data_IF_591426736671
#
_entry.id   IF_591426736671
#
_cell.length_a   1.000
_cell.length_b   1.000
_cell.length_c   1.000
_cell.angle_alpha   90.00
_cell.angle_beta   90.00
_cell.angle_gamma   90.00
#
_symmetry.space_group_name_H-M   'P 1'
#
loop_
_entity.id
_entity.type
_entity.pdbx_description
1 polymer ?
#
# COMPACT_ATOMS: atom_id res chain seq x y z
N UNK A 1 -38.52 -5.83 51.82
CA UNK A 1 -38.58 -6.81 50.55
C UNK A 1 -38.03 -5.97 49.51
N UNK A 2 -35.96 -5.98 49.84
CA UNK A 2 -34.82 -5.60 49.33
C UNK A 2 -35.23 -5.55 47.72
N UNK A 3 -35.24 -4.26 46.78
CA UNK A 3 -35.18 -4.55 45.19
C UNK A 3 -34.32 -4.68 44.64
N UNK A 4 -33.79 -6.39 44.87
CA UNK A 4 -32.27 -6.90 44.46
C UNK A 4 -32.80 -7.19 42.81
N UNK A 5 -34.03 -7.47 42.37
CA UNK A 5 -33.83 -6.97 40.73
C UNK A 5 -33.76 -5.71 40.10
N UNK A 6 -33.93 -4.59 40.44
CA UNK A 6 -33.51 -3.79 40.16
C UNK A 6 -32.08 -2.86 40.22
N UNK A 7 -31.51 -3.74 41.39
CA UNK A 7 -29.82 -3.68 41.45
C UNK A 7 -29.03 -4.21 40.25
N UNK A 8 -29.82 -5.70 39.87
CA UNK A 8 -29.32 -6.37 39.16
C UNK A 8 -29.17 -6.20 37.85
N UNK A 9 -30.46 -5.20 37.14
CA UNK A 9 -30.61 -4.29 36.32
C UNK A 9 -29.38 -3.28 36.48
N UNK A 10 -29.25 -2.39 36.93
CA UNK A 10 -28.19 -1.14 36.81
C UNK A 10 -26.83 -2.25 36.49
N UNK A 11 -26.70 -3.06 37.38
CA UNK A 11 -25.46 -3.95 36.99
C UNK A 11 -25.02 -4.38 35.66
N UNK A 12 -26.45 -4.88 35.40
CA UNK A 12 -26.35 -5.36 33.78
C UNK A 12 -26.31 -4.44 32.80
N UNK A 13 -26.71 -3.10 33.05
CA UNK A 13 -26.58 -1.97 31.98
C UNK A 13 -25.09 -1.26 32.02
N UNK A 14 -24.52 -1.45 33.34
CA UNK A 14 -23.34 -1.48 33.55
C UNK A 14 -22.20 -1.92 33.02
N UNK A 15 -22.33 -3.19 33.06
CA UNK A 15 -21.18 -4.19 32.00
C UNK A 15 -22.11 -3.74 30.94
N UNK A 16 -22.67 -3.12 30.14
CA UNK A 16 -22.89 -3.19 28.71
C UNK A 16 -22.53 -1.82 28.16
N UNK A 17 -22.60 -0.75 29.05
CA UNK A 17 -21.69 0.46 28.72
C UNK A 17 -20.30 0.30 28.80
N UNK A 18 -19.82 -0.26 29.58
CA UNK A 18 -17.96 -0.45 29.83
C UNK A 18 -17.81 -1.30 28.39
N UNK A 19 -18.42 -2.22 28.36
CA UNK A 19 -17.93 -3.40 26.71
C UNK A 19 -18.31 -1.98 25.54
N UNK A 20 -18.60 -1.59 25.59
CA UNK A 20 -18.90 -0.56 24.58
C UNK A 20 -18.17 0.33 24.73
N UNK A 21 -17.79 0.79 25.90
CA UNK A 21 -16.72 2.10 26.06
C UNK A 21 -15.08 1.30 25.53
N UNK A 22 -15.35 0.01 25.88
CA UNK A 22 -13.93 -0.52 25.60
C UNK A 22 -13.65 -0.71 24.09
N UNK A 23 -15.12 -1.08 23.60
CA UNK A 23 -14.82 -1.20 22.14
C UNK A 23 -14.77 -0.16 20.94
N UNK A 24 -15.07 1.09 21.75
CA UNK A 24 -14.98 2.52 21.27
C UNK A 24 -13.88 3.21 21.52
N UNK A 25 -13.00 2.74 22.20
CA UNK A 25 -11.71 3.69 22.75
C UNK A 25 -10.37 2.37 21.66
N UNK A 26 -10.92 1.05 22.02
CA UNK A 26 -10.08 0.34 20.87
C UNK A 26 -10.43 0.85 19.40
N UNK A 27 -11.44 1.25 18.82
CA UNK A 27 -11.99 1.48 17.57
C UNK A 27 -11.64 3.51 17.30
N UNK A 28 -11.10 3.91 18.46
CA UNK A 28 -10.76 5.19 18.26
C UNK A 28 -9.07 4.99 18.25
N UNK A 29 -8.60 3.89 19.25
CA UNK A 29 -7.17 3.92 19.40
C UNK A 29 -6.74 4.07 17.63
N UNK A 30 -5.65 5.55 17.37
CA UNK A 30 -4.84 5.35 16.07
C UNK A 30 -3.93 3.82 15.81
N UNK A 31 -3.98 3.19 14.55
CA UNK A 31 -2.80 2.34 14.41
C UNK A 31 -1.51 2.72 14.36
N UNK A 32 -0.85 2.75 14.84
CA UNK A 32 0.53 3.07 15.23
C UNK A 32 1.27 2.55 13.69
N UNK A 33 1.67 3.94 13.34
CA UNK A 33 1.98 3.87 11.80
C UNK A 33 3.56 3.59 12.00
N UNK A 34 3.80 2.68 11.24
CA UNK A 34 5.62 1.98 11.48
C UNK A 34 6.13 3.27 10.94
N UNK A 35 7.28 3.83 11.54
CA UNK A 35 8.61 4.97 11.19
C UNK A 35 9.14 4.47 9.85
N UNK A 36 8.36 5.34 9.19
CA UNK A 36 9.08 5.76 7.73
C UNK A 36 10.57 5.66 8.02
N UNK A 37 11.03 5.01 8.08
CA UNK A 37 13.14 4.92 7.88
C UNK A 37 13.52 6.13 6.67
N UNK A 38 13.53 6.93 7.08
CA UNK A 38 14.33 7.89 5.83
C UNK A 38 15.62 7.63 5.69
N UNK A 39 16.38 6.74 5.28
CA UNK A 39 17.92 6.31 5.06
C UNK A 39 18.06 6.96 4.16
N UNK A 40 18.70 8.52 4.43
CA UNK A 40 19.65 9.16 4.27
C UNK A 40 21.13 8.52 4.18
N UNK A 41 21.36 7.36 3.55
CA UNK A 41 21.96 6.92 3.33
C UNK A 41 23.31 7.07 1.77
N UNK A 42 24.35 7.83 2.49
CA UNK A 42 24.85 8.56 1.37
C UNK A 42 24.97 7.59 0.15
N UNK A 43 25.02 8.51 -0.84
CA UNK A 43 25.00 8.25 -2.93
C UNK A 43 26.15 7.07 -2.56
N UNK A 44 25.86 5.69 -3.02
CA UNK A 44 26.69 4.95 -3.50
C UNK A 44 28.07 5.08 -4.11
N UNK A 45 29.14 5.73 -3.56
CA UNK A 45 30.06 6.24 -4.74
C UNK A 45 30.91 5.25 -5.81
N UNK A 46 30.32 4.30 -5.59
CA UNK A 46 31.13 3.16 -6.56
C UNK A 46 29.81 2.51 -7.62
N UNK A 47 28.88 3.02 -7.62
CA UNK A 47 27.58 2.90 -8.32
C UNK A 47 27.26 3.15 -9.86
N UNK A 48 27.87 2.39 -11.00
CA UNK A 48 27.45 3.16 -12.26
C UNK A 48 26.10 3.60 -12.54
N UNK A 49 25.93 4.64 -12.90
CA UNK A 49 24.45 5.20 -12.99
C UNK A 49 24.29 5.49 -14.42
N UNK A 50 22.75 4.81 -14.52
CA UNK A 50 22.35 4.86 -15.89
C UNK A 50 20.72 5.63 -15.52
N UNK A 51 20.84 6.33 -16.52
CA UNK A 51 19.67 7.36 -16.35
C UNK A 51 18.98 6.95 -17.87
N UNK A 52 17.65 6.60 -17.40
CA UNK A 52 16.81 6.24 -18.60
C UNK A 52 15.28 6.35 -18.84
N UNK A 53 15.18 6.86 -19.49
CA UNK A 53 13.58 7.89 -20.36
C UNK A 53 13.01 6.62 -20.41
N UNK A 54 11.85 6.51 -20.31
CA UNK A 54 10.29 5.54 -20.46
C UNK A 54 9.68 6.03 -21.03
N UNK A 55 8.23 5.13 -21.55
CA UNK A 55 6.90 5.39 -21.59
C UNK A 55 6.56 4.60 -20.64
N UNK A 56 4.74 4.69 -20.02
CA UNK A 56 3.59 4.17 -19.40
C UNK A 56 3.47 2.73 -20.15
N UNK A 57 3.55 2.52 -21.41
CA UNK A 57 3.39 1.22 -22.35
C UNK A 57 4.42 0.26 -21.90
N UNK A 58 6.01 0.87 -21.75
CA UNK A 58 6.88 -0.04 -21.91
C UNK A 58 7.20 -0.71 -20.34
N UNK A 59 6.96 0.64 -19.47
CA UNK A 59 6.97 0.15 -17.77
C UNK A 59 5.57 -0.58 -17.55
N UNK A 60 4.83 -0.59 -18.06
CA UNK A 60 3.32 -1.71 -17.90
C UNK A 60 3.77 -2.91 -18.25
N UNK A 61 4.74 -3.54 -19.22
CA UNK A 61 5.22 -4.69 -19.23
C UNK A 61 6.01 -4.80 -18.10
N UNK A 62 7.01 -3.99 -17.82
CA UNK A 62 8.16 -4.67 -17.01
C UNK A 62 7.33 -4.84 -15.75
N UNK A 63 6.65 -4.15 -15.20
CA UNK A 63 6.03 -4.00 -13.84
C UNK A 63 5.17 -5.36 -13.78
N UNK A 64 4.29 -5.59 -14.99
CA UNK A 64 3.34 -7.16 -15.01
C UNK A 64 4.56 -8.25 -14.91
N UNK A 65 5.75 -8.19 -15.68
CA UNK A 65 6.71 -9.47 -15.88
C UNK A 65 7.12 -9.47 -14.11
N UNK A 66 7.70 -8.74 -14.12
CA UNK A 66 8.08 -8.64 -12.57
C UNK A 66 7.51 -9.07 -11.45
N UNK A 67 5.95 -8.70 -11.63
CA UNK A 67 4.87 -9.18 -10.55
C UNK A 67 4.69 -10.62 -10.81
N UNK A 68 4.38 -11.04 -11.76
CA UNK A 68 4.50 -12.31 -12.47
C UNK A 68 5.60 -13.26 -11.92
N UNK A 69 6.61 -12.91 -11.59
CA UNK A 69 7.60 -13.54 -11.58
C UNK A 69 7.53 -13.55 -9.85
N UNK A 70 7.12 -12.90 -9.54
CA UNK A 70 7.47 -12.65 -7.77
C UNK A 70 5.86 -13.55 -7.15
N UNK A 71 4.61 -13.22 -7.87
CA UNK A 71 3.31 -13.88 -7.40
C UNK A 71 3.85 -15.61 -7.24
N UNK A 72 4.13 -15.87 -5.44
CA UNK A 72 4.33 -17.06 -5.17
C UNK A 72 3.07 -17.53 -4.52
N UNK A 73 1.88 -17.83 -5.38
CA UNK A 73 0.65 -18.58 -5.14
C UNK A 73 -0.54 -18.37 -4.46
N UNK A 74 -1.14 -17.23 -4.66
CA UNK A 74 -2.47 -17.14 -4.09
C UNK A 74 -3.20 -15.59 -4.84
N UNK A 75 -2.82 -14.64 -5.72
CA UNK A 75 -3.15 -13.36 -5.38
C UNK A 75 -3.09 -13.37 -7.34
N UNK A 76 -3.99 -12.85 -8.17
CA UNK A 76 -4.15 -12.53 -9.28
C UNK A 76 -4.68 -11.02 -9.10
N UNK A 77 -3.53 -10.37 -9.38
CA UNK A 77 -3.64 -8.72 -9.66
C UNK A 77 -2.82 -7.73 -10.46
N UNK A 78 -2.66 -7.02 -10.97
CA UNK A 78 -2.42 -6.46 -12.32
C UNK A 78 -2.46 -4.66 -11.89
N UNK A 79 -1.29 -4.14 -12.26
CA UNK A 79 -0.94 -2.99 -12.13
C UNK A 79 -0.31 -2.67 -13.76
N UNK A 80 -1.74 -1.61 -14.26
CA UNK A 80 -1.94 -0.64 -15.30
C UNK A 80 -1.72 0.75 -14.62
N UNK A 81 -0.76 1.31 -15.59
CA UNK A 81 -0.80 2.65 -15.93
C UNK A 81 -0.78 3.51 -16.95
N UNK A 82 -2.23 4.36 -16.27
CA UNK A 82 -2.76 5.29 -17.66
C UNK A 82 -2.80 6.62 -17.08
N UNK A 83 -3.58 7.08 -16.69
CA UNK A 83 -3.25 8.96 -16.65
C UNK A 83 -2.89 8.87 -14.77
N UNK A 84 -3.10 7.65 -14.26
CA UNK A 84 -3.19 7.18 -12.60
C UNK A 84 -2.64 5.68 -12.42
N UNK A 85 -2.22 5.52 -11.58
CA UNK A 85 -1.56 4.00 -11.32
C UNK A 85 -3.01 3.35 -10.95
N UNK A 86 -3.34 2.51 -12.14
CA UNK A 86 -4.76 1.34 -11.42
C UNK A 86 -3.83 0.41 -11.04
N UNK A 87 -4.89 -0.14 -10.33
CA UNK A 87 -4.17 -1.60 -9.21
C UNK A 87 -5.55 -2.15 -9.69
N UNK A 88 -6.03 -3.52 -10.29
CA UNK A 88 -6.54 -4.72 -10.46
C UNK A 88 -6.19 -5.75 -9.81
N UNK A 89 -7.16 -6.11 -8.74
CA UNK A 89 -6.83 -7.48 -7.80
C UNK A 89 -8.72 -8.37 -7.64
N UNK A 90 -8.29 -9.17 -6.68
CA UNK A 90 -9.64 -9.85 -6.70
C UNK A 90 -9.25 -10.16 -5.09
N UNK A 91 -10.15 -9.76 -4.37
CA UNK A 91 -10.12 -10.11 -2.96
C UNK A 91 -11.30 -11.10 -2.61
N UNK A 92 -11.03 -12.09 -1.75
CA UNK A 92 -12.09 -13.07 -1.20
C UNK A 92 -12.71 -12.31 -0.15
N UNK A 93 -14.49 -12.15 -0.24
CA UNK A 93 -15.54 -11.60 0.52
C UNK A 93 -16.68 -12.49 1.09
N UNK A 94 -16.26 -13.47 2.10
CA UNK A 94 -17.16 -14.42 2.59
C UNK A 94 -16.68 -15.65 1.61
N UNK A 95 -18.09 -15.99 0.70
CA UNK A 95 -17.40 -16.74 0.31
C UNK A 95 -17.52 -16.56 -1.95
N UNK A 96 -17.65 -15.43 -1.62
CA UNK A 96 -17.29 -14.28 -3.40
C UNK A 96 -16.13 -13.99 -3.75
N UNK A 97 -15.74 -13.99 -4.98
CA UNK A 97 -14.46 -13.67 -5.22
C UNK A 97 -14.44 -12.00 -5.57
N UNK A 98 -14.86 -10.79 -5.19
CA UNK A 98 -15.16 -9.29 -5.56
C UNK A 98 -13.87 -9.33 -6.61
N UNK A 99 -14.15 -8.34 -8.03
CA UNK A 99 -13.25 -7.34 -8.70
C UNK A 99 -12.81 -6.49 -7.88
N UNK A 100 -11.74 -6.07 -7.32
CA UNK A 100 -11.41 -4.58 -6.95
C UNK A 100 -10.91 -3.56 -8.12
N UNK A 101 -11.20 -2.81 -8.64
CA UNK A 101 -10.28 -1.52 -8.51
C UNK A 101 -9.58 -0.22 -7.50
N UNK A 102 -8.60 -0.14 -7.98
CA UNK A 102 -7.85 0.82 -7.05
C UNK A 102 -6.66 1.84 -7.64
N UNK A 103 -7.42 2.84 -7.71
CA UNK A 103 -6.60 4.27 -8.48
C UNK A 103 -5.83 4.89 -6.84
N UNK A 104 -4.60 5.10 -8.03
CA UNK A 104 -3.59 5.72 -7.32
C UNK A 104 -2.77 7.40 -8.13
N UNK A 105 -2.77 8.38 -7.52
CA UNK A 105 -1.57 9.19 -8.05
C UNK A 105 -0.27 9.11 -7.72
N UNK A 106 0.29 9.03 -8.29
CA UNK A 106 2.05 8.60 -7.84
C UNK A 106 2.41 10.08 -7.59
N UNK A 107 3.60 10.56 -6.93
CA UNK A 107 4.41 11.24 -6.65
C UNK A 107 5.79 10.87 -6.24
N UNK A 108 6.84 11.29 -7.12
CA UNK A 108 7.94 11.35 -6.91
C UNK A 108 8.91 11.59 -5.84
N UNK A 109 9.88 11.48 -5.07
CA UNK A 109 10.18 11.45 -3.96
C UNK A 109 11.48 11.92 -3.83
N UNK A 110 12.33 13.10 -3.49
CA UNK A 110 13.68 13.74 -3.87
C UNK A 110 14.81 12.61 -3.54
N UNK A 111 13.84 11.72 -2.94
CA UNK A 111 15.30 10.54 -2.18
C UNK A 111 15.56 9.38 -3.12
N UNK A 112 14.28 9.05 -4.72
CA UNK A 112 14.31 8.53 -5.63
C UNK A 112 13.01 7.51 -5.18
N UNK A 113 12.04 7.40 -3.63
CA UNK A 113 10.89 6.52 -3.77
C UNK A 113 10.02 6.82 -4.21
N UNK A 114 8.93 6.64 -4.53
CA UNK A 114 7.67 6.41 -4.79
C UNK A 114 6.67 6.70 -3.68
N UNK A 115 5.72 7.82 -3.72
CA UNK A 115 4.60 8.16 -3.01
C UNK A 115 3.17 7.91 -3.55
N UNK A 116 2.12 6.79 -3.43
CA UNK A 116 1.15 6.43 -4.20
C UNK A 116 0.06 6.39 -3.41
N UNK A 117 -0.49 8.30 -3.74
CA UNK A 117 -1.49 8.49 -2.68
C UNK A 117 -2.93 7.66 -3.75
N UNK A 118 -3.66 7.14 -2.92
CA UNK A 118 -4.91 6.53 -3.08
C UNK A 118 -5.93 7.68 -3.44
N UNK A 119 -7.03 7.65 -4.55
CA UNK A 119 -7.46 8.20 -5.18
C UNK A 119 -8.85 8.43 -5.48
N UNK A 120 -9.88 6.84 -5.31
CA UNK A 120 -10.62 5.86 -5.77
C UNK A 120 -10.62 4.81 -5.79
N UNK A 121 -11.93 4.08 -5.05
CA UNK A 121 -11.76 2.52 -4.60
C UNK A 121 -13.01 2.21 -5.27
N UNK A 122 -13.07 0.66 -6.12
CA UNK A 122 -14.28 0.32 -6.42
C UNK A 122 -14.08 -1.15 -6.05
N UNK A 123 -15.17 -1.69 -5.28
CA UNK A 123 -15.37 -2.93 -5.06
C UNK A 123 -16.52 -3.24 -5.51
N UNK A 124 -17.09 -3.81 -6.84
CA UNK A 124 -18.11 -4.37 -7.31
C UNK A 124 -19.17 -3.12 -6.67
N UNK A 125 -20.42 -2.73 -6.45
CA UNK A 125 -21.12 -1.91 -5.81
C UNK A 125 -20.90 -1.27 -4.77
N UNK A 126 -19.72 -1.76 -4.18
CA UNK A 126 -19.97 -1.20 -2.71
C UNK A 126 -18.73 -0.14 -2.20
N UNK A 127 -19.08 1.06 -1.78
CA UNK A 127 -18.75 2.12 -1.17
C UNK A 127 -18.13 1.61 -0.07
N UNK A 128 -16.54 1.45 0.81
CA UNK A 128 -16.03 1.23 1.43
C UNK A 128 -14.79 2.36 1.83
N UNK A 129 -14.73 2.38 3.41
CA UNK A 129 -13.38 3.91 3.03
C UNK A 129 -12.25 3.22 2.78
N UNK A 130 -11.33 4.25 2.03
CA UNK A 130 -10.50 3.63 1.47
C UNK A 130 -9.41 2.90 2.69
N UNK A 131 -9.35 3.89 4.15
CA UNK A 131 -8.10 3.14 4.81
C UNK A 131 -8.95 2.05 5.64
N UNK A 132 -10.04 1.18 5.44
CA UNK A 132 -10.29 -0.15 5.91
C UNK A 132 -9.78 -0.90 4.82
N UNK A 133 -9.84 -0.67 3.80
CA UNK A 133 -9.33 -1.87 2.92
C UNK A 133 -8.21 -2.16 2.76
N UNK A 134 -7.01 -0.47 2.43
CA UNK A 134 -5.58 -0.36 2.91
C UNK A 134 -5.51 -1.54 4.06
N UNK A 135 -5.69 -1.70 5.29
CA UNK A 135 -5.51 -1.93 6.77
C UNK A 135 -5.57 -3.88 6.37
N UNK A 136 -6.80 -3.83 5.73
CA UNK A 136 -7.63 -5.25 5.46
C UNK A 136 -6.17 -5.94 4.33
N UNK A 137 -5.63 -5.29 3.94
CA UNK A 137 -4.67 -5.50 2.48
C UNK A 137 -3.04 -5.51 3.31
N UNK A 138 -3.14 -5.04 3.64
CA UNK A 138 -1.87 -4.26 4.79
C UNK A 138 -1.85 -5.88 6.26
N UNK A 139 -3.20 -6.63 6.97
CA UNK A 139 -3.22 -7.33 7.31
C UNK A 139 -3.22 -8.97 6.98
N UNK A 140 -3.94 -9.32 5.69
CA UNK A 140 -4.38 -9.89 4.62
C UNK A 140 -3.13 -10.28 3.83
N UNK A 141 -2.23 -9.48 3.45
CA UNK A 141 -1.31 -10.29 2.03
C UNK A 141 0.48 -9.82 2.77
N UNK A 142 1.04 -10.97 2.44
CA UNK A 142 2.29 -10.60 2.60
C UNK A 142 3.33 -9.51 1.55
N UNK A 143 3.23 -8.65 1.85
CA UNK A 143 3.66 -7.34 1.17
C UNK A 143 4.79 -7.56 1.48
N UNK A 144 5.95 -7.22 0.34
CA UNK A 144 7.82 -7.47 0.38
C UNK A 144 7.81 -5.89 1.45
N UNK A 145 9.04 -6.23 1.75
CA UNK A 145 9.84 -4.95 2.70
C UNK A 145 9.76 -4.08 1.61
N UNK A 146 9.59 -3.68 0.52
CA UNK A 146 9.63 -2.44 -0.43
C UNK A 146 8.30 -1.87 -0.54
N UNK A 147 7.30 -2.42 0.16
CA UNK A 147 5.82 -1.61 0.17
C UNK A 147 5.48 -1.58 1.63
N UNK A 148 5.25 -0.21 2.14
CA UNK A 148 4.56 -0.25 3.22
C UNK A 148 3.29 1.10 2.82
N UNK A 149 2.34 0.18 3.96
CA UNK A 149 0.97 0.97 3.73
C UNK A 149 0.21 1.90 5.20
N UNK A 150 0.27 2.53 4.82
CA UNK A 150 -0.19 3.50 5.63
C UNK A 150 -1.73 4.48 5.50
N UNK A 151 -2.41 3.25 5.99
CA UNK A 151 -3.92 3.39 5.92
C UNK A 151 -4.72 4.37 6.37
N UNK A 152 -3.78 4.98 7.29
CA UNK A 152 -4.32 6.59 8.05
C UNK A 152 -4.37 7.64 7.03
N UNK A 153 -3.38 7.90 6.34
CA UNK A 153 -2.73 8.76 5.32
C UNK A 153 -3.36 8.17 4.36
N UNK A 154 -3.82 7.27 3.91
CA UNK A 154 -4.47 7.16 2.77
C UNK A 154 -3.59 6.70 1.39
N UNK A 155 -2.67 6.37 1.92
CA UNK A 155 -1.45 6.41 1.14
C UNK A 155 -0.48 4.59 0.95
N UNK A 156 0.16 4.53 0.01
CA UNK A 156 1.08 2.95 -0.24
C UNK A 156 2.39 4.06 -0.84
N UNK A 157 3.41 3.88 0.16
CA UNK A 157 4.67 3.96 0.21
C UNK A 157 5.90 3.01 -0.24
N UNK A 158 6.56 3.11 -1.54
CA UNK A 158 7.46 2.24 -2.17
C UNK A 158 8.74 2.69 -2.03
N UNK A 159 9.15 2.01 -1.31
CA UNK A 159 10.54 2.15 -1.17
C UNK A 159 11.85 1.68 -2.60
N UNK A 160 12.10 2.43 -3.47
CA UNK A 160 12.54 1.93 -5.03
C UNK A 160 13.71 1.54 -4.57
N UNK A 161 14.67 1.67 -3.74
CA UNK A 161 15.87 1.41 -3.19
C UNK A 161 15.92 -0.31 -2.53
N UNK A 162 14.92 -0.58 -1.94
CA UNK A 162 14.80 -1.76 -1.06
C UNK A 162 13.99 -2.80 -2.27
N UNK A 163 13.71 -2.43 -3.50
CA UNK A 163 13.03 -3.45 -4.91
C UNK A 163 14.05 -4.15 -4.68
N UNK A 164 14.12 -5.71 -4.52
CA UNK A 164 15.04 -6.62 -4.91
C UNK A 164 14.67 -6.87 -6.42
N UNK A 165 15.43 -6.76 -7.16
CA UNK A 165 16.26 -6.65 -8.52
C UNK A 165 17.53 -8.52 -8.71
N UNK A 166 17.02 -8.64 -9.89
CA UNK A 166 18.33 -9.40 -10.45
C UNK A 166 20.17 -8.56 -10.29
N UNK A 167 20.73 -9.03 -9.52
CA UNK A 167 22.01 -8.31 -9.53
C UNK A 167 22.17 -7.32 -8.47
N UNK A 168 21.28 -7.31 -7.34
CA UNK A 168 21.63 -6.17 -6.48
C UNK A 168 21.50 -4.69 -7.15
N UNK A 169 20.92 -4.77 -8.44
CA UNK A 169 20.66 -3.44 -8.92
C UNK A 169 19.53 -2.54 -8.40
N UNK A 170 19.66 -1.32 -8.00
CA UNK A 170 19.01 -0.03 -7.04
C UNK A 170 18.45 0.10 -8.06
N UNK A 171 17.40 1.23 -7.77
CA UNK A 171 16.15 1.89 -8.48
C UNK A 171 16.10 2.72 -8.02
N UNK A 172 16.20 3.91 -9.00
CA UNK A 172 15.81 5.30 -8.20
C UNK A 172 14.80 6.08 -9.15
N UNK A 173 13.82 6.60 -9.00
CA UNK A 173 12.70 7.40 -9.76
C UNK A 173 13.56 8.98 -9.55
N UNK A 174 13.22 9.41 -10.57
CA UNK A 174 13.56 11.13 -10.98
C UNK A 174 12.26 11.60 -11.41
N UNK A 175 11.32 10.99 -12.17
CA UNK A 175 10.68 11.92 -12.69
C UNK A 175 9.33 10.57 -12.96
N UNK A 176 7.98 10.90 -12.14
CA UNK A 176 7.17 10.02 -12.84
C UNK A 176 5.47 10.82 -12.91
N UNK A 177 5.36 11.05 -14.47
CA UNK A 177 4.31 11.69 -14.64
C UNK A 177 3.61 11.00 -15.35
N UNK A 178 2.39 10.38 -15.10
CA UNK A 178 1.90 9.53 -15.29
C UNK A 178 0.89 10.38 -16.99
N UNK A 179 0.48 11.33 -16.69
CA UNK A 179 -0.53 12.35 -17.46
C UNK A 179 0.14 13.13 -18.72
N UNK A 180 1.64 13.33 -18.20
CA UNK A 180 2.49 13.69 -19.57
C UNK A 180 3.44 12.65 -20.22
N UNK A 181 3.16 11.11 -19.90
CA UNK A 181 4.12 9.70 -20.25
C UNK A 181 5.26 10.03 -20.26
N UNK A 182 5.90 10.97 -18.86
CA UNK A 182 7.47 11.52 -18.90
C UNK A 182 7.62 10.72 -17.52
N UNK A 183 8.32 9.21 -17.89
CA UNK A 183 9.17 8.78 -16.67
C UNK A 183 10.65 8.27 -16.93
N UNK A 184 11.32 8.64 -15.79
CA UNK A 184 12.58 8.99 -15.74
C UNK A 184 13.30 8.27 -14.47
N UNK A 185 13.90 7.72 -14.94
CA UNK A 185 15.31 6.35 -13.52
C UNK A 185 16.25 6.19 -13.46
N UNK A 186 16.65 5.99 -12.42
CA UNK A 186 18.20 6.33 -12.01
C UNK A 186 18.86 4.95 -12.12
N UNK A 187 18.98 3.54 -12.72
CA UNK A 187 19.60 2.35 -11.89
C UNK A 187 21.12 2.50 -11.47
N UNK A 188 20.85 2.09 -10.80
CA UNK A 188 22.14 1.85 -9.73
C UNK A 188 23.07 0.81 -9.69
N UNK A 189 24.07 0.51 -10.70
CA UNK A 189 24.58 -1.24 -10.59
C UNK A 189 25.62 -0.67 -10.00
N UNK A 190 26.12 -1.86 -8.59
CA UNK A 190 27.15 -1.85 -8.26
C UNK A 190 27.95 -2.55 -8.96
N UNK A 191 29.38 -2.10 -9.46
CA UNK A 191 30.54 -2.27 -9.66
C UNK A 191 31.87 -3.53 -8.88
N UNK A 192 31.15 -3.90 -7.43
CA UNK A 192 32.34 -4.60 -7.00
C UNK A 192 31.95 -6.44 -7.02
#
# INVERSE_FOLDING_TARGET
MKNKWKLAFFILAGILVAGAAVLFIMAASPAEDAPINKVDRNEDANDVKFLINTNKSDLNKIINHYLDEQATGSVDYEVVLRDEVELYGTIPVFSQDLQMKLTFEPEALKNGDLILKQKTISIGKLQLPVSYVLNFIRNSYNLPEWVNIQPNDEMVYVSMRDLKLKSDIKVRVNEFDLKEDNISFTLLVPTK
#
